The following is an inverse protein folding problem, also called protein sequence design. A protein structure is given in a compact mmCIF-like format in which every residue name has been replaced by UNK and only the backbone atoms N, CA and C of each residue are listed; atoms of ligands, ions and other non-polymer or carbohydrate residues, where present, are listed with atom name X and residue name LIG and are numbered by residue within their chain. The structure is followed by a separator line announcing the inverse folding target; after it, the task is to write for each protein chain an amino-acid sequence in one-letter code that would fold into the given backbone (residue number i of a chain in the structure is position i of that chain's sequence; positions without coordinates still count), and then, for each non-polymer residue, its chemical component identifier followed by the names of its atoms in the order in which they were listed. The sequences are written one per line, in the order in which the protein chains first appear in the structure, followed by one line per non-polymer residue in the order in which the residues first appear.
data_IF_196268228471
#
_entry.id   IF_196268228471
#
_cell.length_a   1.000
_cell.length_b   1.000
_cell.length_c   1.000
_cell.angle_alpha   90.00
_cell.angle_beta   90.00
_cell.angle_gamma   90.00
#
_symmetry.space_group_name_H-M   'P 1'
#
loop_
_entity.id
_entity.type
_entity.pdbx_description
1 polymer ?
#
# COMPACT_ATOMS: atom_id res chain seq x y z
N UNK A 1 23.56 -25.37 48.99
CA UNK A 1 24.42 -24.92 47.90
C UNK A 1 23.20 -24.95 47.38
N UNK A 2 21.68 -23.47 47.45
CA UNK A 2 20.87 -23.85 46.56
C UNK A 2 21.63 -23.03 44.77
N UNK A 3 21.59 -23.72 43.97
CA UNK A 3 21.89 -23.55 42.58
C UNK A 3 20.37 -22.28 42.08
N UNK A 4 20.95 -21.27 41.92
CA UNK A 4 19.78 -20.21 41.66
C UNK A 4 19.99 -20.50 39.65
N UNK A 5 18.67 -21.25 39.01
CA UNK A 5 18.66 -21.25 37.88
C UNK A 5 17.76 -19.83 37.76
N UNK A 6 18.75 -19.45 37.18
CA UNK A 6 18.29 -17.93 36.20
C UNK A 6 17.28 -18.57 34.77
N UNK A 7 16.20 -18.91 34.83
CA UNK A 7 15.77 -19.23 33.65
C UNK A 7 15.16 -17.59 32.90
N UNK A 8 16.50 -17.28 32.16
CA UNK A 8 15.83 -15.77 31.37
C UNK A 8 14.71 -16.23 30.61
N UNK A 9 13.73 -15.62 30.59
CA UNK A 9 12.76 -15.96 30.23
C UNK A 9 12.96 -14.92 28.80
N UNK A 10 14.18 -15.35 28.02
CA UNK A 10 13.98 -14.50 26.66
C UNK A 10 12.38 -14.14 25.89
N UNK A 11 12.13 -13.00 26.80
CA UNK A 11 11.28 -12.47 25.73
C UNK A 11 11.51 -12.00 24.16
N UNK A 12 11.23 -13.32 23.39
CA UNK A 12 11.04 -12.89 21.92
C UNK A 12 9.95 -12.35 21.34
N UNK A 13 9.90 -11.05 21.64
CA UNK A 13 8.95 -10.04 21.07
C UNK A 13 9.55 -10.24 19.61
N UNK A 14 8.55 -11.25 18.58
CA UNK A 14 8.73 -11.45 17.26
C UNK A 14 7.97 -9.82 16.78
N UNK A 15 8.81 -9.63 15.77
CA UNK A 15 8.52 -8.62 15.19
C UNK A 15 7.45 -8.81 14.66
N UNK A 16 6.30 -7.94 14.86
CA UNK A 16 4.93 -7.79 14.00
C UNK A 16 5.48 -7.60 12.39
N UNK A 17 5.46 -8.83 11.55
CA UNK A 17 5.90 -9.36 10.52
C UNK A 17 4.17 -8.22 9.85
N UNK A 18 4.54 -7.16 9.35
CA UNK A 18 3.33 -6.45 8.66
C UNK A 18 3.25 -7.56 7.30
N UNK A 19 2.72 -8.56 6.91
CA UNK A 19 2.59 -8.82 5.50
C UNK A 19 2.34 -8.39 4.38
N UNK A 20 3.97 -8.34 3.75
CA UNK A 20 3.91 -7.66 2.54
C UNK A 20 3.31 -8.41 1.51
N UNK A 21 2.52 -7.81 0.79
CA UNK A 21 1.65 -8.27 -0.61
C UNK A 21 1.85 -7.69 -1.57
N UNK A 22 1.75 -8.37 -2.54
CA UNK A 22 2.12 -7.77 -4.50
C UNK A 22 1.21 -8.37 -5.20
N UNK A 23 0.60 -7.32 -6.05
CA UNK A 23 -0.23 -7.12 -6.55
C UNK A 23 -0.07 -6.65 -8.04
N UNK A 24 -1.10 -6.33 -8.58
CA UNK A 24 -1.26 -5.13 -9.73
C UNK A 24 -1.66 -4.38 -9.93
N UNK A 25 -1.22 -3.22 -10.09
CA UNK A 25 -1.66 -2.01 -9.65
C UNK A 25 -1.55 -1.17 -10.89
N UNK A 26 -2.44 -0.54 -11.39
CA UNK A 26 -2.89 0.67 -12.20
C UNK A 26 -2.76 2.10 -11.49
N UNK A 27 -3.01 3.02 -12.11
CA UNK A 27 -3.19 4.24 -11.78
C UNK A 27 -4.12 5.02 -12.84
N UNK A 28 -4.71 6.36 -11.75
CA UNK A 28 -5.95 7.07 -12.20
C UNK A 28 -5.52 8.52 -12.76
N UNK A 29 -6.08 9.14 -13.45
CA UNK A 29 -5.21 10.60 -13.60
C UNK A 29 -6.48 11.56 -13.30
N UNK A 30 -8.24 11.18 -13.76
CA UNK A 30 -9.34 11.80 -13.57
C UNK A 30 -9.94 11.29 -12.95
N UNK A 31 -11.35 12.19 -12.46
CA UNK A 31 -12.34 11.78 -11.47
C UNK A 31 -12.49 12.98 -10.42
N UNK A 32 -13.68 13.04 -10.02
CA UNK A 32 -14.31 14.46 -9.55
C UNK A 32 -13.94 14.04 -7.97
N UNK A 33 -15.20 12.94 -7.59
CA UNK A 33 -15.20 12.84 -6.10
C UNK A 33 -14.71 11.16 -6.19
N UNK A 34 -13.95 10.80 -4.78
CA UNK A 34 -13.56 9.49 -4.24
C UNK A 34 -14.94 8.52 -3.66
N UNK A 35 -14.53 7.80 -3.42
CA UNK A 35 -15.91 6.72 -2.49
C UNK A 35 -16.06 7.28 -1.45
N UNK A 36 -15.05 7.77 -0.99
CA UNK A 36 -15.74 8.30 0.90
C UNK A 36 -15.80 10.10 0.82
N UNK A 37 -16.31 10.50 -0.60
CA UNK A 37 -16.25 11.60 -0.83
C UNK A 37 -15.65 12.95 -0.40
N UNK A 38 -14.39 12.63 -0.69
CA UNK A 38 -13.32 13.37 -0.83
C UNK A 38 -13.30 13.95 -2.68
N UNK A 39 -12.66 15.21 -2.80
CA UNK A 39 -12.56 15.75 -4.19
C UNK A 39 -10.97 14.43 -4.67
N UNK A 40 -11.17 14.53 -5.64
CA UNK A 40 -9.60 13.41 -6.11
C UNK A 40 -9.05 14.42 -6.48
N UNK A 41 -7.54 14.27 -5.63
CA UNK A 41 -6.46 15.11 -6.06
C UNK A 41 -5.47 14.09 -6.71
N UNK A 42 -4.85 14.37 -8.27
CA UNK A 42 -4.04 14.07 -8.85
C UNK A 42 -2.68 13.48 -8.50
N UNK A 43 -2.63 15.15 -7.81
CA UNK A 43 -0.95 15.10 -7.64
C UNK A 43 -1.01 14.52 -5.99
N UNK A 44 -1.83 14.02 -5.40
CA UNK A 44 -1.84 13.45 -3.98
C UNK A 44 -1.49 12.41 -4.19
N UNK A 45 -1.10 11.72 -2.54
CA UNK A 45 -0.90 10.51 -2.68
C UNK A 45 -2.19 9.31 -1.77
N UNK A 46 -2.93 9.26 -2.88
CA UNK A 46 -4.18 8.28 -2.53
C UNK A 46 -4.30 6.93 -3.58
N UNK A 47 -5.36 6.07 -3.03
CA UNK A 47 -5.02 5.03 -3.64
C UNK A 47 -6.27 4.60 -3.67
N UNK A 48 -7.08 3.48 -4.62
CA UNK A 48 -8.47 3.26 -4.98
C UNK A 48 -8.11 1.07 -4.14
N UNK A 49 -8.48 0.63 -3.75
CA UNK A 49 -9.14 -0.65 -3.37
C UNK A 49 -10.11 -1.12 -2.71
N UNK A 50 -10.64 -2.08 -3.01
CA UNK A 50 -11.97 -2.56 -2.84
C UNK A 50 -13.04 -3.35 -1.25
N UNK A 51 -11.62 -3.11 -0.86
CA UNK A 51 -12.20 -3.48 0.49
C UNK A 51 -11.53 -2.67 1.88
N UNK A 52 -10.16 -2.87 1.25
CA UNK A 52 -9.41 -2.06 2.67
C UNK A 52 -10.39 -0.58 3.24
N UNK A 53 -10.26 -0.58 4.62
CA UNK A 53 -11.40 0.73 4.67
C UNK A 53 -10.72 2.27 5.02
N UNK A 54 -11.14 2.75 4.39
CA UNK A 54 -10.71 4.59 4.45
C UNK A 54 -9.98 4.87 5.27
N UNK A 55 -9.18 5.67 4.84
CA UNK A 55 -7.70 5.65 5.93
C UNK A 55 -6.93 5.02 6.00
N UNK A 56 -7.07 3.72 5.18
CA UNK A 56 -5.53 2.36 5.57
C UNK A 56 -4.23 3.44 4.99
N UNK A 57 -3.38 3.12 5.66
CA UNK A 57 -2.21 4.03 4.96
C UNK A 57 -1.63 2.28 4.46
N UNK A 58 -0.98 2.63 3.40
CA UNK A 58 -0.37 1.42 2.35
C UNK A 58 0.93 1.86 1.86
N UNK A 59 2.36 1.10 2.46
CA UNK A 59 3.56 1.36 1.79
C UNK A 59 3.55 0.59 0.69
N UNK A 60 3.73 1.55 -0.55
CA UNK A 60 3.66 0.68 -1.77
C UNK A 60 4.89 1.09 -2.45
N UNK A 61 5.52 0.00 -2.67
CA UNK A 61 7.15 -0.58 -3.19
C UNK A 61 7.05 -0.83 -4.93
N UNK A 62 7.52 -0.34 -5.74
CA UNK A 62 7.63 -0.77 -7.08
C UNK A 62 9.06 -1.48 -7.23
N UNK A 63 9.20 -2.67 -7.22
CA UNK A 63 9.96 -3.99 -7.26
C UNK A 63 11.02 -3.49 -8.57
N UNK A 64 10.77 -3.01 -9.44
CA UNK A 64 11.51 -2.73 -10.76
C UNK A 64 12.43 -1.71 -10.65
N UNK A 65 12.07 -0.40 -9.84
CA UNK A 65 12.57 0.47 -9.73
C UNK A 65 12.92 0.78 -8.05
N UNK A 66 12.82 0.25 -7.56
CA UNK A 66 13.23 0.14 -6.07
C UNK A 66 12.45 1.32 -5.54
N UNK A 67 11.73 2.05 -5.81
CA UNK A 67 10.64 3.53 -5.40
C UNK A 67 10.07 2.74 -4.71
N UNK A 68 9.50 3.49 -3.36
CA UNK A 68 8.04 3.63 -2.61
C UNK A 68 7.65 4.77 -2.45
N UNK A 69 6.35 4.54 -1.52
CA UNK A 69 5.55 5.70 -1.28
C UNK A 69 4.67 5.37 -0.56
N UNK A 70 4.40 6.48 0.42
CA UNK A 70 2.71 5.88 0.67
C UNK A 70 1.93 6.28 0.68
N UNK A 71 0.67 5.64 0.38
CA UNK A 71 -0.72 6.28 0.01
C UNK A 71 -1.94 5.86 1.04
N UNK A 72 -3.04 6.96 1.10
CA UNK A 72 -4.55 6.79 1.63
C UNK A 72 -5.26 6.08 0.85
N UNK A 73 -6.15 4.94 1.45
CA UNK A 73 -6.75 4.37 1.08
C UNK A 73 -8.39 5.40 1.13
N UNK A 74 -8.79 6.33 -0.09
CA UNK A 74 -9.88 6.93 0.12
C UNK A 74 -10.91 6.37 -1.33
N UNK A 75 -10.77 5.43 -1.76
CA UNK A 75 -11.92 5.56 -3.13
C UNK A 75 -11.89 3.86 -2.93
N UNK A 76 -12.78 3.26 -4.10
CA UNK A 76 -13.02 1.87 -4.53
C UNK A 76 -12.65 2.19 -5.75
N UNK A 77 -12.42 0.50 -5.75
CA UNK A 77 -11.72 0.14 -7.13
C UNK A 77 -10.43 -0.37 -6.88
N UNK A 78 -9.61 -1.47 -8.08
CA UNK A 78 -10.46 -0.99 -9.44
C UNK A 78 -11.51 -2.64 -9.66
N UNK A 79 -12.02 -1.96 -10.86
CA UNK A 79 -13.32 -3.68 -10.52
C UNK A 79 -12.97 -4.08 -12.14
N UNK A 80 -11.16 -4.01 -12.79
CA UNK A 80 -11.04 -4.68 -13.38
C UNK A 80 -10.50 -5.74 -13.03
N UNK A 81 -10.41 -6.94 -13.47
CA UNK A 81 -10.10 -8.10 -13.37
C UNK A 81 -8.81 -8.60 -13.23
N UNK A 82 -7.87 -9.11 -11.97
CA UNK A 82 -6.56 -9.08 -12.15
C UNK A 82 -5.52 -7.52 -11.28
N UNK A 83 -6.54 -6.58 -11.69
CA UNK A 83 -5.83 -5.41 -10.63
C UNK A 83 -6.59 -5.42 -9.10
N UNK A 84 -5.70 -4.76 -8.38
CA UNK A 84 -6.13 -5.08 -7.12
C UNK A 84 -5.98 -3.68 -6.56
N UNK A 85 -4.83 -2.75 -6.60
CA UNK A 85 -4.98 -1.79 -6.17
C UNK A 85 -5.04 -0.24 -7.64
N UNK A 86 -5.27 0.67 -7.33
CA UNK A 86 -5.91 1.72 -8.65
C UNK A 86 -4.83 3.22 -7.56
N UNK A 87 -3.89 3.24 -7.98
CA UNK A 87 -3.04 4.38 -7.66
C UNK A 87 -3.55 5.96 -7.86
N UNK A 88 -3.21 7.32 -7.32
CA UNK A 88 -3.23 8.36 -7.86
C UNK A 88 -2.52 8.40 -8.93
N UNK A 89 -2.49 9.25 -9.64
CA UNK A 89 -1.18 9.61 -10.54
C UNK A 89 -0.15 10.04 -9.40
N UNK A 90 -0.30 11.00 -8.69
CA UNK A 90 1.06 11.39 -7.55
C UNK A 90 1.69 10.31 -7.50
N UNK A 91 1.06 9.63 -6.97
CA UNK A 91 1.44 8.09 -6.49
C UNK A 91 2.32 7.49 -6.77
N UNK A 92 1.82 6.81 -8.55
CA UNK A 92 1.86 6.17 -9.40
C UNK A 92 3.60 6.58 -9.77
N UNK A 93 3.46 8.02 -9.82
CA UNK A 93 4.90 9.11 -10.57
C UNK A 93 5.96 9.13 -9.24
N UNK A 94 5.61 8.62 -8.19
CA UNK A 94 6.65 8.81 -7.37
C UNK A 94 7.04 7.38 -7.28
N UNK A 95 6.29 6.19 -7.57
CA UNK A 95 7.16 5.10 -7.85
C UNK A 95 7.94 4.55 -9.44
N UNK A 96 7.48 5.19 -10.07
CA UNK A 96 8.34 5.00 -11.74
C UNK A 96 6.83 3.97 -12.63
N UNK A 97 5.69 4.18 -12.50
CA UNK A 97 4.75 3.16 -12.96
C UNK A 97 3.93 3.48 -13.83
N UNK A 98 4.57 5.13 -13.83
CA UNK A 98 3.51 6.12 -14.93
C UNK A 98 4.17 5.37 -16.55
N UNK A 99 5.55 5.14 -16.24
CA UNK A 99 6.17 4.58 -17.66
C UNK A 99 5.06 3.20 -18.15
N UNK A 100 4.84 2.39 -17.47
CA UNK A 100 4.41 1.39 -17.53
C UNK A 100 2.85 1.26 -17.64
N UNK A 101 2.02 2.34 -17.23
CA UNK A 101 0.53 2.54 -16.72
C UNK A 101 -0.02 1.49 -15.90
N UNK A 102 0.69 -0.20 -15.73
CA UNK A 102 0.15 -1.41 -15.33
C UNK A 102 1.47 -1.58 -14.35
N UNK A 103 1.19 -2.23 -13.20
CA UNK A 103 2.58 -2.83 -12.98
C UNK A 103 2.33 -3.73 -11.79
N UNK A 104 2.94 -4.93 -11.18
CA UNK A 104 3.44 -5.38 -9.84
C UNK A 104 3.41 -4.04 -8.98
N UNK A 105 3.15 -4.12 -8.45
CA UNK A 105 3.55 -3.38 -6.62
C UNK A 105 3.78 -4.64 -5.72
N UNK A 106 4.23 -3.63 -4.32
CA UNK A 106 4.12 -4.70 -3.29
C UNK A 106 3.81 -3.68 -1.87
N UNK A 107 2.97 -4.07 -1.17
CA UNK A 107 2.52 -2.94 -0.55
C UNK A 107 3.02 -3.50 1.19
N UNK A 108 3.05 -2.93 2.03
CA UNK A 108 2.67 -2.90 3.65
C UNK A 108 1.76 -2.63 4.21
N UNK A 109 1.03 -2.33 4.92
CA UNK A 109 -0.35 -2.09 5.69
C UNK A 109 0.60 -1.26 7.03
#
# INVERSE_FOLDING_TARGET
MLAFLLVLATLFSTPAFSESRCVVASYYSEGKRTANGERYNPNGFTAAHRTLPFGTRLHVTNPRTGRSVTVRINDRGPFIRGRSLDLSKGAARAIGLTHTGVGRVCYTR
#
